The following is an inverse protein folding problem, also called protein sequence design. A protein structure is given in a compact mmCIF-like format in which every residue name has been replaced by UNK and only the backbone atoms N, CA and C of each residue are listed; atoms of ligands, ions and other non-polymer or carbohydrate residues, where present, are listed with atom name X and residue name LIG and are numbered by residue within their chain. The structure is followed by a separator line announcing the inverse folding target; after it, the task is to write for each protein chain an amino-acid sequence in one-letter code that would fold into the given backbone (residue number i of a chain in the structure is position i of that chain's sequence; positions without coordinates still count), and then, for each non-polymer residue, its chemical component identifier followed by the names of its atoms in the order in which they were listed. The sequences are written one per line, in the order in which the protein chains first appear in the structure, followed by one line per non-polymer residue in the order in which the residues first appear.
data_IF_000123227458
#
_entry.id   IF_000123227458
#
_cell.length_a   1.000
_cell.length_b   1.000
_cell.length_c   1.000
_cell.angle_alpha   90.00
_cell.angle_beta   90.00
_cell.angle_gamma   90.00
#
_symmetry.space_group_name_H-M   'P 1'
#
loop_
_entity.id
_entity.type
_entity.pdbx_description
1 polymer ?
#
# COMPACT_ATOMS: atom_id res chain seq x y z
N UNK A 1 -1.42 -16.76 7.56
CA UNK A 1 -2.12 -16.95 9.20
C UNK A 1 -2.48 -15.36 9.22
N UNK A 2 -3.57 -14.99 9.81
CA UNK A 2 -4.09 -13.72 10.33
C UNK A 2 -3.57 -12.78 10.94
N UNK A 3 -3.03 -11.35 10.39
CA UNK A 3 -2.06 -10.65 11.54
C UNK A 3 -3.11 -10.03 12.58
N UNK A 4 -4.10 -11.10 12.66
CA UNK A 4 -5.09 -9.61 13.61
C UNK A 4 -5.66 -10.80 14.65
N UNK A 5 -5.63 -12.26 14.54
CA UNK A 5 -5.36 -13.28 15.55
C UNK A 5 -4.60 -12.50 16.89
N UNK A 6 -5.98 -12.37 17.83
CA UNK A 6 -5.44 -11.86 19.16
C UNK A 6 -5.71 -10.47 19.35
N UNK A 7 -6.15 -10.08 18.28
CA UNK A 7 -5.97 -8.41 18.81
C UNK A 7 -6.78 -7.88 20.19
N UNK A 8 -7.57 -8.61 20.77
CA UNK A 8 -7.81 -8.84 22.16
C UNK A 8 -7.15 -8.75 23.40
N UNK A 9 -5.78 -9.33 23.11
CA UNK A 9 -5.12 -9.78 23.97
C UNK A 9 -3.93 -8.18 24.04
N UNK A 10 -3.69 -7.57 23.19
CA UNK A 10 -3.13 -6.70 23.16
C UNK A 10 -3.32 -5.16 23.77
N UNK A 11 -2.63 -4.56 24.75
CA UNK A 11 -2.82 -3.83 25.43
C UNK A 11 -3.72 -2.41 24.47
N UNK A 12 -4.34 -1.71 24.82
CA UNK A 12 -5.25 -1.03 24.30
C UNK A 12 -4.34 -0.03 23.30
N UNK A 13 -3.83 0.65 24.30
CA UNK A 13 -2.87 2.11 23.67
C UNK A 13 -1.88 1.16 22.75
N UNK A 14 -1.48 -0.01 22.32
CA UNK A 14 -0.59 -0.70 21.76
C UNK A 14 -1.53 -0.65 19.95
N UNK A 15 -2.92 -1.32 20.44
CA UNK A 15 -3.95 -1.26 19.53
C UNK A 15 -4.16 -0.15 19.43
N UNK A 16 -4.37 1.47 19.31
CA UNK A 16 -4.75 2.64 19.00
C UNK A 16 -3.63 3.47 18.35
N UNK A 17 -2.18 2.84 18.52
CA UNK A 17 -0.97 2.87 17.92
C UNK A 17 -0.58 2.37 16.61
N UNK A 18 -1.15 1.01 16.93
CA UNK A 18 -1.12 -0.21 15.54
C UNK A 18 -2.13 0.29 14.60
N UNK A 19 -3.55 0.22 14.84
CA UNK A 19 -4.81 0.05 14.22
C UNK A 19 -5.30 1.52 15.17
N UNK A 20 -5.44 2.93 14.65
CA UNK A 20 -6.19 3.80 14.92
C UNK A 20 -7.67 3.73 14.35
N UNK A 21 -7.47 3.25 13.42
CA UNK A 21 -9.23 3.12 12.66
C UNK A 21 -10.29 2.42 13.74
N UNK A 22 -9.73 1.44 14.56
CA UNK A 22 -10.07 1.02 15.51
C UNK A 22 -11.40 1.66 16.48
N UNK A 23 -10.58 3.39 16.77
CA UNK A 23 -11.65 3.83 17.08
C UNK A 23 -12.60 3.95 16.79
N UNK A 24 -12.95 4.20 15.96
CA UNK A 24 -14.31 4.28 14.81
C UNK A 24 -15.59 2.63 15.19
N UNK A 25 -14.88 1.39 15.82
CA UNK A 25 -15.62 0.65 15.62
C UNK A 25 -16.03 0.74 17.11
N UNK A 26 -14.98 0.92 18.23
CA UNK A 26 -15.13 1.26 19.55
C UNK A 26 -16.40 2.48 19.67
N UNK A 27 -16.25 3.95 19.01
CA UNK A 27 -17.24 4.43 19.27
C UNK A 27 -18.86 4.22 18.63
N UNK A 28 -18.70 3.25 17.58
CA UNK A 28 -20.15 2.60 17.21
C UNK A 28 -20.38 1.37 18.05
N UNK A 29 -19.89 1.23 18.80
CA UNK A 29 -20.34 0.20 19.88
C UNK A 29 -20.71 0.15 21.49
N UNK A 30 -20.88 1.28 21.50
CA UNK A 30 -20.37 2.26 22.86
C UNK A 30 -19.14 1.87 23.34
N UNK A 31 -17.96 1.45 23.54
CA UNK A 31 -16.93 0.78 24.30
C UNK A 31 -16.37 2.46 24.61
N UNK A 32 -16.57 2.05 26.08
CA UNK A 32 -15.52 3.60 26.10
C UNK A 32 -13.95 3.20 27.20
N UNK A 33 -13.13 2.87 26.59
CA UNK A 33 -11.61 2.37 26.79
C UNK A 33 -10.77 3.62 27.89
N UNK A 34 -11.80 4.76 27.93
CA UNK A 34 -11.00 5.75 28.72
C UNK A 34 -10.14 5.18 30.05
N UNK A 35 -9.04 5.34 30.82
CA UNK A 35 -8.51 4.33 31.73
C UNK A 35 -7.98 3.22 32.13
N UNK A 36 -8.02 2.27 30.76
CA UNK A 36 -7.69 0.91 30.48
C UNK A 36 -6.59 0.59 29.57
N UNK A 37 -5.64 1.64 29.32
CA UNK A 37 -4.80 1.61 28.18
C UNK A 37 -3.68 1.06 28.66
N UNK A 38 -3.32 0.97 29.18
CA UNK A 38 -2.47 0.00 29.79
C UNK A 38 -3.32 -1.88 30.26
N UNK A 39 -4.27 -1.83 29.94
CA UNK A 39 -4.69 -3.57 29.66
C UNK A 39 -5.18 -3.41 28.57
N UNK A 40 -5.77 -4.62 28.57
CA UNK A 40 -6.01 -5.68 27.33
C UNK A 40 -7.59 -5.21 27.16
N UNK A 41 -8.47 -5.53 25.46
CA UNK A 41 -10.20 -5.75 25.90
C UNK A 41 -10.56 -6.99 26.83
N UNK A 42 -9.99 -8.08 26.61
CA UNK A 42 -10.26 -9.26 27.26
C UNK A 42 -10.00 -8.83 28.81
N UNK A 43 -9.46 -8.10 29.34
CA UNK A 43 -9.34 -7.40 30.59
C UNK A 43 -10.19 -6.14 30.76
N UNK A 44 -10.69 -5.34 29.66
CA UNK A 44 -11.84 -4.41 29.64
C UNK A 44 -13.00 -5.14 30.25
N UNK A 45 -13.52 -6.47 29.49
CA UNK A 45 -14.44 -7.22 29.64
C UNK A 45 -14.81 -8.09 30.60
N UNK A 46 -13.57 -8.32 31.37
CA UNK A 46 -13.31 -9.33 32.64
C UNK A 46 -13.97 -7.77 33.89
N UNK A 47 -13.51 -6.58 33.78
CA UNK A 47 -13.86 -5.59 34.35
C UNK A 47 -15.62 -5.35 34.62
N UNK A 48 -16.14 -5.67 33.28
CA UNK A 48 -17.23 -4.76 33.48
C UNK A 48 -18.11 -6.19 34.26
N UNK A 49 -19.72 -5.63 35.41
CA UNK A 49 -19.80 -6.46 35.92
C UNK A 49 -21.02 -7.30 35.11
N UNK A 50 -21.24 -8.51 35.31
CA UNK A 50 -22.26 -9.37 34.03
C UNK A 50 -23.57 -8.46 34.48
N UNK A 51 -24.46 -7.97 35.16
CA UNK A 51 -25.55 -7.38 34.87
C UNK A 51 -25.48 -6.17 34.30
N UNK A 52 -24.23 -5.43 34.20
CA UNK A 52 -23.91 -4.09 33.45
C UNK A 52 -23.93 -5.08 31.66
N UNK A 53 -23.44 -5.82 31.80
CA UNK A 53 -23.72 -6.77 30.44
C UNK A 53 -24.54 -7.48 29.61
N UNK A 54 -25.50 -7.53 30.75
CA UNK A 54 -26.68 -8.38 30.15
C UNK A 54 -27.60 -6.77 30.24
N UNK A 55 -27.76 -5.45 30.52
CA UNK A 55 -28.33 -4.26 30.36
C UNK A 55 -27.93 -3.96 29.04
N UNK A 56 -26.38 -3.89 28.63
CA UNK A 56 -26.19 -3.40 27.12
C UNK A 56 -26.39 -4.66 26.21
N UNK A 57 -26.79 -6.03 26.64
CA UNK A 57 -27.35 -6.97 25.46
C UNK A 57 -26.13 -7.03 24.79
N UNK A 58 -24.26 -6.93 25.75
CA UNK A 58 -23.21 -7.38 25.18
C UNK A 58 -22.69 -8.64 24.94
N UNK A 59 -22.85 -9.04 23.61
CA UNK A 59 -22.23 -10.34 23.57
C UNK A 59 -20.55 -9.97 23.06
N UNK A 60 -19.58 -10.27 24.42
CA UNK A 60 -18.53 -10.73 24.26
C UNK A 60 -17.72 -11.48 22.96
N UNK A 61 -18.43 -12.52 22.90
CA UNK A 61 -17.61 -13.10 21.84
C UNK A 61 -18.17 -13.04 20.65
N UNK A 62 -19.28 -12.35 20.13
CA UNK A 62 -19.85 -11.60 19.26
C UNK A 62 -18.63 -10.65 18.83
N UNK A 63 -18.55 -9.65 19.82
CA UNK A 63 -18.20 -8.39 19.68
C UNK A 63 -16.42 -8.10 19.49
N UNK A 64 -16.07 -9.59 19.56
CA UNK A 64 -14.34 -10.20 19.56
C UNK A 64 -14.61 -10.13 17.99
N UNK A 65 -15.54 -10.87 17.26
CA UNK A 65 -15.87 -11.44 15.58
C UNK A 65 -15.98 -10.24 14.80
N UNK A 66 -16.68 -9.35 15.44
CA UNK A 66 -16.92 -8.27 14.69
C UNK A 66 -16.02 -7.13 14.66
N UNK A 67 -15.60 -6.99 15.32
CA UNK A 67 -13.71 -6.54 15.87
C UNK A 67 -12.88 -7.04 14.96
N UNK A 68 -12.92 -8.15 14.79
CA UNK A 68 -11.68 -8.84 13.57
C UNK A 68 -11.98 -8.82 12.56
N UNK A 69 -13.48 -8.81 11.91
CA UNK A 69 -14.06 -8.79 10.62
C UNK A 69 -14.23 -7.18 10.46
N UNK A 70 -14.13 -6.25 11.18
CA UNK A 70 -14.11 -4.84 10.99
C UNK A 70 -12.34 -4.64 10.97
N UNK A 71 -12.03 -5.11 11.16
CA UNK A 71 -10.14 -5.14 11.10
C UNK A 71 -9.36 -5.59 9.62
N UNK A 72 -10.30 -6.80 9.30
CA UNK A 72 -9.68 -7.54 7.89
C UNK A 72 -10.50 -6.79 7.46
N UNK A 73 -11.67 -6.00 6.90
CA UNK A 73 -12.61 -5.16 6.12
C UNK A 73 -11.58 -3.70 6.04
N UNK A 74 -11.15 -3.31 6.89
CA UNK A 74 -10.38 -2.09 7.14
C UNK A 74 -8.65 -2.21 6.12
N UNK A 75 -8.31 -3.37 6.87
CA UNK A 75 -6.76 -3.59 6.06
C UNK A 75 -6.77 -3.40 4.86
N UNK A 76 -7.89 -4.38 4.34
CA UNK A 76 -7.79 -4.40 2.77
C UNK A 76 -8.39 -3.26 2.34
N UNK A 77 -9.21 -2.28 2.86
CA UNK A 77 -9.78 -1.02 2.42
C UNK A 77 -8.47 -0.03 2.34
N UNK A 78 -7.68 0.28 3.31
CA UNK A 78 -6.41 0.58 3.67
C UNK A 78 -5.25 0.16 2.65
N UNK A 79 -5.18 -1.08 2.24
CA UNK A 79 -4.45 -1.67 1.55
C UNK A 79 -2.92 -1.94 2.35
N UNK A 80 -2.98 -1.86 3.46
CA UNK A 80 -2.38 -2.20 4.82
C UNK A 80 -1.46 -4.07 4.69
N UNK A 81 -1.67 -4.33 3.62
CA UNK A 81 -1.23 -5.74 3.32
C UNK A 81 -0.30 -5.02 3.55
N UNK A 82 0.76 -6.09 3.75
CA UNK A 82 2.49 -6.13 3.76
C UNK A 82 2.90 -6.24 2.24
N UNK A 83 2.43 -6.09 1.15
CA UNK A 83 2.97 -5.97 -0.20
C UNK A 83 4.53 -5.81 -0.30
N UNK A 84 5.37 -5.81 0.74
CA UNK A 84 6.66 -5.63 -0.08
C UNK A 84 6.90 -6.42 -0.76
N UNK A 85 6.92 -6.77 -2.20
CA UNK A 85 7.61 -7.48 -3.00
C UNK A 85 8.77 -7.68 -3.00
N UNK A 86 8.93 -9.14 -2.78
CA UNK A 86 10.28 -9.60 -2.70
C UNK A 86 11.26 -9.73 -4.34
N UNK A 87 10.88 -10.04 -5.30
CA UNK A 87 11.13 -10.66 -6.44
C UNK A 87 9.78 -10.37 -7.55
N UNK A 88 10.35 -10.20 -8.79
CA UNK A 88 9.82 -9.94 -9.68
C UNK A 88 10.25 -10.94 -10.38
N UNK A 89 9.71 -11.91 -11.41
CA UNK A 89 10.41 -12.51 -12.76
C UNK A 89 9.44 -12.82 -13.86
N UNK A 90 10.22 -12.52 -14.63
CA UNK A 90 9.60 -11.68 -16.02
C UNK A 90 10.19 -13.23 -17.13
N UNK A 91 8.70 -14.26 -17.29
CA UNK A 91 8.77 -15.07 -18.46
C UNK A 91 9.20 -14.40 -20.22
N UNK A 92 9.43 -15.11 -20.69
CA UNK A 92 9.40 -15.10 -21.91
C UNK A 92 8.58 -15.02 -22.76
N UNK A 93 8.08 -13.97 -23.52
CA UNK A 93 6.67 -14.38 -24.48
C UNK A 93 7.61 -14.18 -26.03
N UNK A 94 7.21 -13.43 -27.16
CA UNK A 94 7.39 -13.58 -28.32
C UNK A 94 8.18 -12.10 -28.56
N UNK A 95 8.30 -11.80 -29.19
CA UNK A 95 8.96 -10.48 -30.40
C UNK A 95 8.07 -9.71 -30.92
N UNK A 96 8.15 -8.58 -31.82
CA UNK A 96 7.65 -7.78 -32.67
C UNK A 96 7.28 -9.10 -34.24
N UNK A 97 7.98 -9.67 -34.52
CA UNK A 97 8.33 -10.66 -35.46
C UNK A 97 7.41 -11.68 -35.06
N UNK A 98 7.17 -12.04 -34.30
CA UNK A 98 6.36 -13.37 -33.35
C UNK A 98 7.07 -14.15 -32.96
N UNK A 99 8.63 -13.96 -32.65
CA UNK A 99 9.51 -15.34 -32.76
C UNK A 99 9.68 -15.13 -31.03
N UNK A 100 9.74 -16.88 -30.67
CA UNK A 100 10.34 -16.82 -29.21
C UNK A 100 11.53 -15.73 -28.41
N UNK A 101 11.70 -15.06 -27.35
CA UNK A 101 12.28 -14.93 -26.72
C UNK A 101 13.58 -15.52 -26.37
N UNK A 102 14.78 -15.61 -26.24
CA UNK A 102 15.89 -16.24 -26.47
C UNK A 102 16.12 -16.82 -24.74
N UNK A 103 15.31 -15.63 -23.99
CA UNK A 103 15.94 -15.88 -22.23
C UNK A 103 14.87 -17.19 -22.26
N UNK A 104 15.60 -17.56 -20.67
CA UNK A 104 14.45 -18.40 -20.38
C UNK A 104 13.85 -17.66 -18.90
N UNK A 105 14.37 -17.37 -17.70
CA UNK A 105 13.37 -15.85 -17.13
C UNK A 105 14.15 -14.95 -16.38
N UNK A 106 14.10 -13.69 -16.59
CA UNK A 106 14.67 -12.75 -15.80
C UNK A 106 14.08 -13.08 -14.17
N UNK A 107 14.72 -12.28 -13.53
CA UNK A 107 14.39 -12.57 -11.90
C UNK A 107 14.67 -11.19 -11.51
N UNK A 108 14.35 -10.02 -10.72
CA UNK A 108 14.30 -9.15 -10.31
C UNK A 108 14.27 -8.92 -8.88
N UNK A 109 15.33 -9.07 -7.59
CA UNK A 109 15.13 -9.13 -6.18
C UNK A 109 14.89 -7.81 -5.43
N UNK A 110 14.15 -7.66 -4.45
CA UNK A 110 14.13 -6.33 -3.67
C UNK A 110 15.36 -5.76 -3.58
N UNK A 111 15.27 -4.40 -3.35
CA UNK A 111 16.70 -3.64 -3.62
C UNK A 111 17.82 -3.86 -4.61
N UNK A 112 17.06 -4.44 -5.91
CA UNK A 112 18.03 -4.45 -6.82
C UNK A 112 18.14 -3.57 -8.25
N UNK A 113 18.99 -2.77 -8.14
CA UNK A 113 19.35 -1.78 -9.38
C UNK A 113 19.61 -2.30 -10.41
N UNK A 114 18.29 -2.69 -11.18
CA UNK A 114 18.68 -3.36 -12.86
C UNK A 114 18.70 -2.09 -14.22
N UNK A 115 19.23 -2.17 -14.95
CA UNK A 115 19.74 -1.13 -15.91
C UNK A 115 19.04 -2.30 -17.88
N UNK A 116 18.39 -1.39 -17.99
CA UNK A 116 17.71 -1.92 -19.61
C UNK A 116 18.18 -0.83 -20.60
N UNK A 117 19.30 -1.90 -21.07
CA UNK A 117 19.97 -1.12 -22.53
C UNK A 117 19.48 -1.73 -24.12
N UNK A 118 19.30 -0.97 -24.92
CA UNK A 118 19.12 -1.39 -26.21
C UNK A 118 18.76 -0.22 -27.19
N UNK A 119 19.39 -1.06 -28.21
CA UNK A 119 18.86 0.74 -29.02
C UNK A 119 17.09 0.89 -29.56
N UNK A 120 16.51 2.02 -30.17
CA UNK A 120 15.11 2.94 -30.13
C UNK A 120 14.54 1.51 -31.19
N UNK A 121 13.15 1.40 -30.53
CA UNK A 121 12.79 0.24 -30.68
C UNK A 121 12.92 -1.39 -30.43
N UNK A 122 13.72 -1.59 -29.69
CA UNK A 122 13.70 -2.72 -29.37
C UNK A 122 12.83 -3.59 -28.03
N UNK A 123 11.90 -2.17 -28.05
CA UNK A 123 11.30 -3.04 -26.94
C UNK A 123 11.14 -2.63 -25.03
N UNK A 124 12.17 -1.83 -24.88
CA UNK A 124 12.20 -1.22 -23.73
C UNK A 124 11.13 -0.95 -23.05
N UNK A 125 10.47 0.11 -23.37
CA UNK A 125 9.37 0.94 -22.83
C UNK A 125 8.03 -0.40 -22.85
N UNK A 126 7.97 -1.19 -24.06
CA UNK A 126 7.08 -2.35 -23.82
C UNK A 126 7.43 -3.29 -22.58
N UNK A 127 8.71 -3.60 -22.52
CA UNK A 127 9.10 -4.54 -21.29
C UNK A 127 8.49 -3.77 -20.30
N UNK A 128 8.52 -2.59 -19.62
CA UNK A 128 8.53 -1.68 -18.52
C UNK A 128 6.48 -1.86 -18.56
N UNK A 129 6.44 -1.39 -19.67
CA UNK A 129 4.56 -1.53 -19.66
C UNK A 129 4.27 -2.99 -18.81
N UNK A 130 4.50 -3.94 -19.42
CA UNK A 130 4.53 -5.47 -19.26
C UNK A 130 4.39 -5.63 -18.24
N UNK A 131 5.64 -5.18 -17.09
CA UNK A 131 5.92 -5.13 -15.65
C UNK A 131 5.15 -4.23 -15.00
N UNK A 132 4.75 -3.28 -15.35
CA UNK A 132 4.14 -1.96 -14.98
C UNK A 132 2.07 -2.95 -14.57
N UNK A 133 1.82 -3.22 -15.88
CA UNK A 133 0.04 -4.35 -16.17
C UNK A 133 0.20 -5.56 -15.57
N UNK A 134 1.64 -5.99 -15.01
CA UNK A 134 1.77 -7.54 -14.22
C UNK A 134 1.21 -8.52 -15.42
N UNK A 135 1.54 -8.36 -16.85
CA UNK A 135 1.23 -8.97 -17.69
C UNK A 135 1.22 -10.51 -18.02
N UNK A 136 0.48 -11.36 -18.37
CA UNK A 136 -0.05 -12.87 -18.01
C UNK A 136 -0.30 -13.10 -19.38
N UNK A 137 0.43 -13.06 -20.54
CA UNK A 137 0.21 -13.57 -21.68
C UNK A 137 -0.85 -13.16 -22.57
N UNK A 138 -1.26 -12.03 -21.98
CA UNK A 138 -2.37 -11.46 -22.47
C UNK A 138 -2.05 -9.94 -23.38
N UNK A 139 -1.01 -9.83 -23.19
CA UNK A 139 0.08 -8.51 -23.87
C UNK A 139 0.23 -8.92 -25.47
N UNK A 140 0.07 -7.82 -26.30
CA UNK A 140 1.19 -8.71 -27.48
C UNK A 140 2.33 -9.73 -27.48
N UNK A 141 3.05 -9.03 -26.60
CA UNK A 141 4.10 -9.43 -26.42
C UNK A 141 3.95 -11.24 -25.49
N UNK A 142 2.80 -11.25 -25.46
CA UNK A 142 2.95 -12.41 -24.56
C UNK A 142 4.10 -12.76 -23.47
N UNK A 143 4.72 -11.95 -22.99
CA UNK A 143 5.33 -12.29 -21.45
C UNK A 143 4.11 -12.65 -20.07
N UNK A 144 5.01 -13.15 -19.09
CA UNK A 144 4.36 -13.50 -17.80
C UNK A 144 4.85 -12.87 -17.03
N UNK A 145 4.64 -12.15 -15.75
CA UNK A 145 5.05 -11.41 -14.72
C UNK A 145 4.54 -11.88 -13.87
N UNK A 146 5.45 -12.65 -13.06
CA UNK A 146 5.26 -13.18 -11.68
C UNK A 146 5.59 -11.75 -10.05
N UNK A 147 4.75 -11.83 -9.36
CA UNK A 147 4.57 -11.29 -8.19
C UNK A 147 5.27 -12.24 -7.12
N UNK A 148 6.39 -12.03 -6.47
CA UNK A 148 6.88 -13.62 -5.47
C UNK A 148 6.19 -15.03 -5.90
N UNK A 149 6.95 -14.66 -6.84
CA UNK A 149 6.52 -16.40 -8.29
C UNK A 149 5.11 -16.90 -8.12
N UNK A 150 4.17 -15.58 -8.12
CA UNK A 150 2.83 -15.76 -8.53
C UNK A 150 2.13 -14.84 -9.46
N UNK A 151 1.18 -15.24 -10.64
CA UNK A 151 0.53 -14.40 -11.04
C UNK A 151 -0.41 -13.64 -10.57
N UNK A 152 -0.75 -12.07 -10.55
CA UNK A 152 -1.20 -11.39 -10.16
C UNK A 152 -2.92 -11.22 -10.35
N UNK A 153 -3.84 -11.51 -9.79
CA UNK A 153 -5.06 -11.99 -9.98
C UNK A 153 -5.52 -10.64 -10.86
N UNK A 154 -6.57 -10.81 -11.89
CA UNK A 154 -6.98 -9.78 -12.86
C UNK A 154 -7.84 -8.76 -11.95
N UNK A 155 -8.60 -8.83 -10.92
CA UNK A 155 -8.67 -7.73 -10.29
C UNK A 155 -8.24 -6.88 -9.40
N UNK A 156 -7.05 -7.27 -9.18
CA UNK A 156 -6.08 -6.77 -8.68
C UNK A 156 -4.94 -6.13 -9.31
N UNK A 157 -5.11 -5.99 -10.86
CA UNK A 157 -4.36 -5.17 -11.95
C UNK A 157 -4.82 -4.14 -12.17
N UNK A 158 -6.33 -3.69 -11.81
CA UNK A 158 -6.44 -2.32 -12.25
C UNK A 158 -7.07 -1.63 -10.99
N UNK A 159 -6.71 -1.89 -9.60
CA UNK A 159 -7.15 -1.21 -8.40
C UNK A 159 -5.60 -0.06 -8.84
N UNK A 160 -6.73 1.43 -8.52
CA UNK A 160 -5.56 2.50 -8.63
C UNK A 160 -5.10 2.55 -6.91
N UNK A 161 -5.46 2.14 -6.32
CA UNK A 161 -4.89 1.98 -4.70
C UNK A 161 -3.31 1.35 -4.68
N UNK A 162 -2.99 -0.09 -5.26
CA UNK A 162 -2.37 -0.92 -5.53
C UNK A 162 -1.08 -0.99 -6.52
N UNK A 163 -1.18 0.02 -7.02
CA UNK A 163 0.22 0.40 -8.19
C UNK A 163 1.35 -0.32 -7.55
N UNK A 164 1.97 -1.81 -7.97
CA UNK A 164 2.91 -1.92 -8.01
C UNK A 164 4.45 -1.95 -8.34
N UNK A 165 4.09 -0.47 -9.45
CA UNK A 165 5.50 -0.07 -9.79
C UNK A 165 4.71 1.58 -10.15
N UNK A 166 5.93 2.30 -9.21
CA UNK A 166 5.84 3.98 -9.60
C UNK A 166 6.74 3.88 -10.44
N UNK A 167 6.63 4.41 -12.22
CA UNK A 167 7.14 5.47 -12.84
C UNK A 167 7.27 6.70 -12.60
N UNK A 168 8.70 6.75 -13.00
CA UNK A 168 9.02 7.73 -13.39
C UNK A 168 8.81 8.49 -14.86
N UNK A 169 8.25 9.47 -15.01
CA UNK A 169 7.97 9.50 -16.97
C UNK A 169 9.45 10.52 -17.45
N UNK A 170 9.99 10.52 -18.82
CA UNK A 170 10.94 10.79 -18.65
C UNK A 170 10.05 12.14 -19.47
N UNK A 171 9.49 12.50 -19.86
CA UNK A 171 8.60 13.87 -19.90
C UNK A 171 7.53 13.85 -19.04
N UNK A 172 7.59 15.09 -18.03
CA UNK A 172 6.85 15.77 -17.37
C UNK A 172 5.77 16.48 -17.99
N UNK A 173 4.69 16.70 -18.66
CA UNK A 173 3.72 17.48 -19.45
C UNK A 173 3.12 18.23 -17.99
N UNK A 174 3.48 18.93 -17.10
CA UNK A 174 2.73 19.63 -16.14
C UNK A 174 2.22 21.15 -16.86
N UNK A 175 1.24 20.99 -16.40
CA UNK A 175 0.32 22.08 -17.25
C UNK A 175 -0.24 23.10 -15.98
N UNK A 176 0.58 23.21 -14.81
CA UNK A 176 0.11 23.90 -13.28
C UNK A 176 1.43 24.87 -13.29
N UNK A 177 1.86 26.15 -12.53
CA UNK A 177 2.49 26.60 -12.15
C UNK A 177 2.44 26.78 -11.08
N UNK A 178 2.70 25.36 -10.26
CA UNK A 178 2.76 25.33 -8.51
C UNK A 178 4.25 24.82 -8.10
N UNK A 179 4.09 25.85 -6.97
CA UNK A 179 5.26 25.05 -5.96
C UNK A 179 5.14 23.37 -5.54
N UNK A 180 6.60 23.02 -5.60
CA UNK A 180 6.52 21.42 -4.85
C UNK A 180 5.34 21.42 -3.61
N UNK A 181 4.93 21.90 -2.37
CA UNK A 181 4.59 22.30 -1.57
C UNK A 181 3.00 22.21 -1.94
N UNK A 182 2.62 23.09 -2.86
CA UNK A 182 1.46 23.33 -3.78
C UNK A 182 0.65 21.55 -4.13
N UNK A 183 1.59 21.27 -4.78
CA UNK A 183 1.85 20.28 -5.25
C UNK A 183 1.64 18.81 -4.53
N UNK A 184 2.24 18.78 -3.35
CA UNK A 184 2.20 17.20 -2.50
C UNK A 184 1.06 17.84 -1.82
N UNK A 185 0.42 19.04 -1.31
CA UNK A 185 -0.78 19.44 -0.73
C UNK A 185 -1.62 18.91 -1.29
N UNK A 186 -1.77 19.09 -2.54
CA UNK A 186 -3.09 19.02 -3.47
C UNK A 186 -3.07 16.97 -3.80
N UNK A 187 -1.88 16.45 -3.60
CA UNK A 187 -2.20 15.06 -3.68
C UNK A 187 -2.21 14.63 -2.38
N UNK A 188 -2.03 14.86 -1.05
CA UNK A 188 -2.31 14.79 0.08
C UNK A 188 -4.02 14.30 0.41
N UNK A 189 -4.54 15.86 0.23
CA UNK A 189 -5.92 15.80 -0.05
C UNK A 189 -6.76 15.37 -1.11
N UNK A 190 -6.10 15.21 -2.25
CA UNK A 190 -6.53 14.07 -2.68
C UNK A 190 -7.06 12.66 -2.33
N UNK A 191 -5.79 12.34 -0.95
CA UNK A 191 -6.24 10.94 -0.49
C UNK A 191 -6.40 11.15 0.67
N UNK A 192 -7.40 11.91 1.11
CA UNK A 192 -8.18 12.16 2.71
C UNK A 192 -7.34 12.04 3.52
N UNK A 193 -5.50 12.36 3.78
CA UNK A 193 -4.68 11.51 4.12
C UNK A 193 -4.38 12.46 6.24
N UNK A 194 -4.19 11.93 6.45
CA UNK A 194 -4.07 13.01 8.17
C UNK A 194 -2.48 13.25 8.48
N UNK A 195 -2.64 14.58 9.24
CA UNK A 195 -0.92 15.22 8.90
C UNK A 195 -0.15 15.48 7.85
N UNK A 196 -0.70 16.25 7.08
CA UNK A 196 -0.42 16.63 5.77
C UNK A 196 0.68 17.25 5.43
N UNK A 197 1.31 18.18 6.86
CA UNK A 197 2.59 19.16 6.71
C UNK A 197 3.47 17.63 6.61
N UNK A 198 3.24 16.91 8.09
CA UNK A 198 4.31 16.05 8.73
C UNK A 198 4.82 14.98 7.27
N UNK A 199 3.98 14.88 6.72
CA UNK A 199 4.14 13.76 5.78
C UNK A 199 4.91 14.87 4.47
N UNK A 200 4.49 15.94 3.87
CA UNK A 200 5.30 16.48 3.70
C UNK A 200 6.83 16.84 3.66
N UNK A 201 6.74 17.38 4.76
CA UNK A 201 8.43 16.96 4.90
C UNK A 201 9.27 15.67 4.76
N UNK A 202 8.61 14.48 5.21
CA UNK A 202 8.97 13.32 5.35
C UNK A 202 9.50 12.68 3.70
N UNK A 203 8.39 13.26 2.85
CA UNK A 203 8.47 12.88 1.25
C UNK A 203 9.86 13.99 0.62
N UNK A 204 9.97 15.47 1.18
CA UNK A 204 11.19 16.36 0.97
C UNK A 204 12.05 16.12 1.22
N UNK A 205 12.35 15.36 2.70
CA UNK A 205 13.36 14.57 3.06
C UNK A 205 14.27 13.76 2.26
N UNK A 206 13.13 12.99 1.70
CA UNK A 206 13.39 11.30 1.40
C UNK A 206 14.00 12.32 0.19
N UNK A 207 13.26 12.85 -1.30
CA UNK A 207 13.18 13.83 -1.88
C UNK A 207 14.36 14.30 -2.23
N UNK A 208 15.16 14.68 -1.28
CA UNK A 208 16.39 15.70 -1.04
C UNK A 208 17.58 14.36 -1.09
N UNK A 209 17.54 13.69 -0.61
CA UNK A 209 18.04 12.09 -0.40
C UNK A 209 18.49 11.39 -1.61
N UNK A 210 17.85 11.73 -2.31
CA UNK A 210 17.52 10.86 -3.11
C UNK A 210 18.23 11.68 -4.69
N UNK A 211 17.26 12.88 -4.63
CA UNK A 211 18.21 13.86 -5.77
C UNK A 211 19.67 14.32 -5.77
N UNK A 212 20.08 14.80 -7.01
CA UNK A 212 21.62 15.12 -6.94
C UNK A 212 21.78 16.53 -6.46
N UNK A 213 20.91 17.37 -6.44
CA UNK A 213 20.44 18.73 -6.35
C UNK A 213 19.53 18.91 -5.21
N UNK A 214 19.78 19.75 -4.48
CA UNK A 214 18.89 20.06 -3.00
C UNK A 214 18.19 20.86 -3.53
N UNK A 215 16.43 20.92 -3.04
CA UNK A 215 15.72 21.78 -3.99
C UNK A 215 14.41 22.00 -2.61
N UNK A 216 13.75 23.19 -2.60
CA UNK A 216 12.73 23.71 -1.10
C UNK A 216 11.61 23.67 -1.63
N UNK A 217 10.66 23.56 -0.55
CA UNK A 217 8.65 23.42 -0.73
C UNK A 217 8.56 24.75 -1.44
N UNK A 218 9.16 25.86 -1.89
CA UNK A 218 8.81 27.02 -2.99
C UNK A 218 9.75 26.88 -4.11
N UNK A 219 10.35 25.45 -4.19
CA UNK A 219 10.61 25.34 -5.99
C UNK A 219 9.71 25.37 -6.77
N UNK A 220 9.67 26.02 -7.81
CA UNK A 220 8.26 25.86 -8.97
C UNK A 220 8.94 24.05 -9.62
N UNK A 221 7.56 23.76 -9.80
CA UNK A 221 7.65 22.42 -10.39
C UNK A 221 8.08 22.21 -11.97
N UNK A 222 8.22 23.65 -12.66
CA UNK A 222 8.53 23.59 -13.92
C UNK A 222 9.63 24.08 -14.25
N UNK A 223 10.76 24.01 -12.97
CA UNK A 223 12.00 24.62 -13.03
C UNK A 223 13.44 23.85 -13.66
#
# INVERSE_FOLDING_TARGET
MSRINGLEKIRIKDLDMSYPFLAGFFDQNKIDLKGYEEKTLEDYFNDIPELEKEEMAMDEQKLIQDLHAFAEQMLEFLGIEDNTVKEITILPGVNKSREKETFKQLVIKKSEIVSIVGPTGSGKSRLLADIEWAADGDTPTKRTILIDGKVKEKSSRFSTSNKLVAQLSQNMNFIMDLTVREFLTLHAESRMVSNIEEIIEDIIDAANDLAGEKFSMETPITG
#
